data_IF_561263468749
#
_entry.id   IF_561263468749
#
_cell.length_a   1.000
_cell.length_b   1.000
_cell.length_c   1.000
_cell.angle_alpha   90.00
_cell.angle_beta   90.00
_cell.angle_gamma   90.00
#
_symmetry.space_group_name_H-M   'P 1'
#
loop_
_entity.id
_entity.type
_entity.pdbx_description
1 polymer ?
#
# COMPACT_ATOMS: atom_id res chain seq x y z
N UNK A 1 37.26 -18.77 -0.69
CA UNK A 1 35.99 -19.03 -0.09
C UNK A 1 34.42 -19.44 -0.52
N UNK A 2 34.19 -20.16 -0.22
CA UNK A 2 33.23 -20.70 -1.10
C UNK A 2 31.60 -19.79 -1.10
N UNK A 3 31.12 -19.65 -2.14
CA UNK A 3 30.10 -18.63 -2.41
C UNK A 3 28.52 -19.88 -2.18
N UNK A 4 28.41 -19.43 -0.63
CA UNK A 4 27.08 -20.51 -0.88
C UNK A 4 26.07 -19.94 -1.64
N UNK A 5 25.66 -20.05 -2.44
CA UNK A 5 24.26 -19.71 -3.62
C UNK A 5 23.10 -18.95 -3.18
N UNK A 6 22.76 -20.04 -2.37
CA UNK A 6 21.43 -19.80 -1.79
C UNK A 6 21.39 -18.80 -0.40
N UNK A 7 22.20 -18.50 0.18
CA UNK A 7 22.61 -17.82 1.42
C UNK A 7 22.67 -16.49 0.75
N UNK A 8 23.49 -16.21 -0.52
CA UNK A 8 23.43 -14.94 -1.32
C UNK A 8 22.27 -14.48 -2.05
N UNK A 9 21.26 -15.60 -2.68
CA UNK A 9 20.01 -15.13 -3.41
C UNK A 9 19.03 -14.70 -2.34
N UNK A 10 18.96 -15.76 -1.19
CA UNK A 10 18.03 -14.81 0.28
C UNK A 10 18.58 -13.21 0.56
N UNK A 11 19.59 -12.58 0.50
CA UNK A 11 19.83 -11.72 1.00
C UNK A 11 20.10 -10.50 0.07
N UNK A 12 20.35 -11.06 -1.38
CA UNK A 12 19.93 -10.01 -2.41
C UNK A 12 18.53 -10.02 -2.72
N UNK A 13 17.56 -10.87 -2.66
CA UNK A 13 15.80 -11.09 -2.75
C UNK A 13 15.91 -10.41 -1.28
N UNK A 14 15.70 -10.19 0.04
CA UNK A 14 15.80 -8.86 0.81
C UNK A 14 15.77 -7.77 0.74
N UNK A 15 17.39 -7.42 0.17
CA UNK A 15 17.21 -6.33 -0.46
C UNK A 15 16.62 -5.88 -1.64
N UNK A 16 16.21 -6.37 -2.67
CA UNK A 16 15.16 -6.17 -3.35
C UNK A 16 13.50 -5.84 -2.98
N UNK A 17 13.61 -6.78 -1.97
CA UNK A 17 11.80 -6.11 -1.37
C UNK A 17 11.87 -5.12 -0.58
N UNK A 18 12.81 -4.68 -0.33
CA UNK A 18 12.81 -3.64 0.61
C UNK A 18 13.02 -2.16 -0.68
N UNK A 19 13.62 -2.47 -1.52
CA UNK A 19 13.68 -0.90 -2.32
C UNK A 19 12.58 -1.33 -2.96
N UNK A 20 11.56 -2.40 -2.96
CA UNK A 20 10.31 -2.08 -3.78
C UNK A 20 9.12 -1.56 -3.03
N UNK A 21 9.61 -2.00 -1.21
CA UNK A 21 8.28 -1.51 -0.47
C UNK A 21 8.92 0.27 0.01
N UNK A 22 10.40 0.71 -0.38
CA UNK A 22 10.42 1.86 -0.41
C UNK A 22 9.42 2.83 -1.33
N UNK A 23 9.81 2.19 -2.86
CA UNK A 23 9.19 2.86 -4.10
C UNK A 23 7.47 2.97 -3.43
N UNK A 24 6.74 1.79 -2.85
CA UNK A 24 5.54 1.72 -2.52
C UNK A 24 4.98 2.96 -1.49
N UNK A 25 6.15 3.34 -0.91
CA UNK A 25 5.55 4.30 0.55
C UNK A 25 5.85 5.72 -0.37
N UNK A 26 6.73 5.82 -1.29
CA UNK A 26 6.19 7.56 -2.23
C UNK A 26 4.78 7.44 -2.35
N UNK A 27 4.47 6.40 -2.80
CA UNK A 27 2.89 6.70 -3.68
C UNK A 27 1.89 6.85 -2.34
N UNK A 28 2.39 6.50 -1.12
CA UNK A 28 1.63 7.12 -0.10
C UNK A 28 0.81 8.61 0.03
N UNK A 29 1.59 9.47 0.08
CA UNK A 29 1.59 11.16 -0.08
C UNK A 29 0.93 11.50 -1.19
N UNK A 30 0.95 11.21 -2.25
CA UNK A 30 -0.44 11.66 -3.25
C UNK A 30 -1.47 10.79 -3.64
N UNK A 31 -1.73 9.34 -2.59
CA UNK A 31 -2.69 9.32 -2.83
C UNK A 31 -3.50 9.58 -1.31
N UNK A 32 -3.09 9.93 -0.38
CA UNK A 32 -3.52 10.77 0.20
C UNK A 32 -3.66 12.19 0.39
N UNK A 33 -2.99 13.03 -0.73
CA UNK A 33 -3.98 13.71 -1.34
C UNK A 33 -5.00 14.13 -2.22
N UNK A 34 -5.23 12.87 -2.80
CA UNK A 34 -6.50 12.45 -3.67
C UNK A 34 -7.68 12.32 -2.79
N UNK A 35 -7.46 11.31 -1.47
CA UNK A 35 -8.37 10.97 -0.84
C UNK A 35 -8.85 12.29 0.08
N UNK A 36 -7.71 13.23 0.14
CA UNK A 36 -8.45 14.50 0.75
C UNK A 36 -9.38 15.28 -0.18
N UNK A 37 -8.75 15.66 -1.37
CA UNK A 37 -9.50 16.61 -2.44
C UNK A 37 -10.77 15.58 -2.33
N UNK A 38 -10.77 14.39 -2.60
CA UNK A 38 -12.02 13.47 -2.98
C UNK A 38 -13.38 13.80 -1.57
N UNK A 39 -12.61 13.50 -0.71
CA UNK A 39 -13.14 14.31 0.80
C UNK A 39 -13.48 15.33 0.76
N UNK A 40 -13.28 16.50 0.27
CA UNK A 40 -13.72 18.04 0.12
C UNK A 40 -15.04 17.90 0.21
N UNK A 41 -15.78 19.13 0.42
CA UNK A 41 -16.93 19.65 0.37
C UNK A 41 -17.63 19.87 -0.71
N UNK A 42 -16.62 19.80 -1.33
CA UNK A 42 -16.70 20.21 -3.31
C UNK A 42 -17.61 19.18 -4.14
N UNK A 43 -16.95 17.87 -3.32
CA UNK A 43 -16.80 16.57 -4.03
C UNK A 43 -18.18 15.92 -2.92
N UNK A 44 -17.54 14.70 -2.29
CA UNK A 44 -18.33 14.05 -1.37
C UNK A 44 -19.07 14.69 -0.09
N UNK A 45 -18.07 16.12 0.36
CA UNK A 45 -18.49 16.59 1.71
C UNK A 45 -18.41 15.45 2.51
N UNK A 46 -17.66 14.97 2.97
CA UNK A 46 -17.27 13.65 3.76
C UNK A 46 -17.33 14.17 5.35
N UNK A 47 -17.76 15.67 5.65
CA UNK A 47 -17.57 16.12 7.16
C UNK A 47 -19.11 16.84 7.33
N UNK A 48 -19.86 16.39 6.54
CA UNK A 48 -21.04 16.86 6.85
C UNK A 48 -22.09 16.23 7.40
N UNK A 49 -22.76 15.56 8.44
CA UNK A 49 -23.78 14.99 8.73
C UNK A 49 -24.92 14.15 7.94
N UNK A 50 -25.52 15.46 7.23
CA UNK A 50 -26.58 15.25 6.92
C UNK A 50 -26.66 14.85 5.34
N UNK A 51 -25.76 13.93 4.64
CA UNK A 51 -25.68 13.07 3.46
C UNK A 51 -26.31 12.23 3.31
N UNK A 52 -26.75 12.09 2.58
CA UNK A 52 -27.66 10.65 2.06
C UNK A 52 -26.41 9.05 2.20
N UNK A 53 -27.46 8.33 2.51
CA UNK A 53 -26.44 6.86 3.26
C UNK A 53 -25.58 6.47 2.03
N UNK A 54 -25.99 6.29 0.91
CA UNK A 54 -25.12 6.68 -0.18
C UNK A 54 -23.81 7.09 -0.48
N UNK A 55 -23.73 8.16 0.66
CA UNK A 55 -22.52 9.46 0.02
C UNK A 55 -21.79 9.00 1.17
N UNK A 56 -22.47 8.82 2.50
CA UNK A 56 -21.72 8.23 3.79
C UNK A 56 -20.92 6.98 3.59
N UNK A 57 -21.38 6.08 2.82
CA UNK A 57 -20.76 4.94 2.17
C UNK A 57 -19.88 5.31 1.45
N UNK A 58 -19.62 5.96 0.42
CA UNK A 58 -18.47 6.32 -0.75
C UNK A 58 -17.47 6.75 0.37
N UNK A 59 -17.38 7.87 0.96
CA UNK A 59 -16.67 8.84 2.07
C UNK A 59 -15.74 7.32 2.79
N UNK A 60 -16.53 6.19 3.51
CA UNK A 60 -15.98 4.71 4.48
C UNK A 60 -14.96 4.46 3.09
N UNK A 61 -15.59 4.13 2.15
CA UNK A 61 -14.49 3.82 1.23
C UNK A 61 -13.61 4.03 0.77
N UNK A 62 -13.55 5.23 0.45
CA UNK A 62 -12.55 6.36 -0.03
C UNK A 62 -11.11 6.34 1.27
N UNK A 63 -11.86 6.07 2.63
CA UNK A 63 -10.85 5.90 3.13
C UNK A 63 -10.22 4.80 3.76
N UNK A 64 -11.15 3.97 2.82
CA UNK A 64 -10.39 2.13 3.31
C UNK A 64 -9.33 1.91 2.13
N UNK A 65 -9.25 2.47 1.25
CA UNK A 65 -8.25 2.85 -0.31
C UNK A 65 -6.74 2.86 0.54
N UNK A 66 -6.56 3.57 1.34
CA UNK A 66 -5.16 3.98 1.69
C UNK A 66 -4.66 2.66 2.82
N UNK A 67 -5.49 2.01 3.85
CA UNK A 67 -5.05 0.80 4.36
C UNK A 67 -4.81 -0.08 3.65
N UNK A 68 -5.71 -0.18 2.46
CA UNK A 68 -6.14 -1.51 1.68
C UNK A 68 -4.72 -1.22 0.61
N UNK A 69 -4.53 -0.40 0.29
CA UNK A 69 -2.77 -0.50 -0.36
C UNK A 69 -2.09 -0.44 0.16
N UNK A 70 -1.85 -0.41 1.43
CA UNK A 70 -0.60 -0.36 2.35
C UNK A 70 -0.66 -2.22 2.70
N UNK A 71 -2.06 -3.04 2.81
CA UNK A 71 -1.97 -4.23 3.00
C UNK A 71 -1.47 -5.12 1.70
N UNK A 72 -1.99 -4.69 0.19
CA UNK A 72 -1.25 -5.26 -0.58
C UNK A 72 -0.06 -4.96 -0.90
N UNK A 73 0.53 -3.87 -0.50
CA UNK A 73 2.45 -3.63 -0.75
C UNK A 73 3.33 -4.64 -0.17
N UNK A 74 2.74 -4.99 1.34
CA UNK A 74 3.14 -5.54 2.28
C UNK A 74 2.77 -7.32 1.90
N UNK A 75 1.75 -7.56 1.57
CA UNK A 75 1.13 -8.71 0.78
C UNK A 75 2.25 -9.44 -0.22
N UNK A 76 2.35 -8.25 -1.14
CA UNK A 76 3.77 -8.52 -2.70
C UNK A 76 4.97 -8.66 -1.79
N UNK A 77 5.19 -7.75 -1.20
CA UNK A 77 6.67 -7.91 -0.56
C UNK A 77 7.25 -8.90 0.22
N UNK A 78 6.29 -9.33 0.43
CA UNK A 78 6.12 -10.81 1.52
C UNK A 78 6.30 -12.08 0.95
N UNK A 79 5.29 -11.79 -0.21
CA UNK A 79 4.96 -12.97 -1.32
C UNK A 79 6.51 -13.18 -2.33
N UNK A 80 7.10 -12.05 -2.27
CA UNK A 80 8.27 -12.19 -3.46
C UNK A 80 9.58 -12.20 -2.43
N UNK A 81 9.66 -12.74 -1.27
CA UNK A 81 10.93 -12.35 -0.19
C UNK A 81 10.56 -14.27 -0.09
N UNK A 82 8.93 -14.52 0.59
CA UNK A 82 9.07 -15.61 0.87
C UNK A 82 9.19 -17.20 -0.50
N UNK A 83 8.85 -16.22 -1.49
CA UNK A 83 8.75 -17.38 -2.97
C UNK A 83 10.55 -17.65 -3.32
N UNK A 84 11.48 -16.88 -2.81
CA UNK A 84 13.18 -16.90 -3.28
C UNK A 84 13.68 -17.40 -2.04
N UNK A 85 12.53 -17.76 -0.32
CA UNK A 85 13.50 -18.70 0.15
C UNK A 85 13.30 -19.89 0.35
N UNK A 86 12.02 -20.30 -0.80
CA UNK A 86 11.52 -21.47 -0.58
C UNK A 86 11.83 -22.65 -1.94
N UNK A 87 12.38 -21.22 -2.90
CA UNK A 87 13.09 -21.86 -4.01
C UNK A 87 14.55 -21.93 -4.17
#
# INVERSE_FOLDING_TARGET
MVMNNKGQVALIGLMVGIMIFMMAMIFIDPISDVITETRNNTQLDCSNSSITDGKKATCLIVDLILPYFIAVVIAVAGAYISARFTT
#
